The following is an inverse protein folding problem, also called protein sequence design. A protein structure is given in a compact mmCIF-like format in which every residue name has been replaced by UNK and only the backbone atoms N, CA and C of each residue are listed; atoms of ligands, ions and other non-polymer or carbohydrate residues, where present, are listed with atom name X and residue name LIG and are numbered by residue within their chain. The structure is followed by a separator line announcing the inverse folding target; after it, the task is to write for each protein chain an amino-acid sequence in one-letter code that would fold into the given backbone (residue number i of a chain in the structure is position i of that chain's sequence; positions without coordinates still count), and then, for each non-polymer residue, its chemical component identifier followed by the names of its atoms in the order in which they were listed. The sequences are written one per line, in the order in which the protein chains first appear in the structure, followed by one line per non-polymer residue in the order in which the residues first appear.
data_IF_267448665043
#
_entry.id   IF_267448665043
#
_cell.length_a   1.000
_cell.length_b   1.000
_cell.length_c   1.000
_cell.angle_alpha   90.00
_cell.angle_beta   90.00
_cell.angle_gamma   90.00
#
_symmetry.space_group_name_H-M   'P 1'
#
loop_
_entity.id
_entity.type
_entity.pdbx_description
1 polymer ?
#
# COMPACT_ATOMS: atom_id res chain seq x y z
N UNK A 1 -38.43 -37.22 34.01
CA UNK A 1 -38.44 -36.52 32.92
C UNK A 1 -37.33 -36.12 32.93
N UNK A 2 -35.71 -36.58 32.21
CA UNK A 2 -34.60 -35.66 32.02
C UNK A 2 -34.15 -35.23 30.84
N UNK A 3 -34.49 -34.29 30.65
CA UNK A 3 -33.43 -33.67 29.13
C UNK A 3 -32.38 -33.12 29.38
N UNK A 4 -31.61 -34.09 29.54
CA UNK A 4 -30.41 -33.63 29.64
C UNK A 4 -29.85 -32.65 27.74
N UNK A 5 -29.09 -32.00 28.53
CA UNK A 5 -28.47 -30.37 27.78
C UNK A 5 -27.98 -30.64 26.84
N UNK A 6 -28.75 -30.65 25.34
CA UNK A 6 -28.18 -30.57 24.08
C UNK A 6 -26.89 -29.50 24.21
N UNK A 7 -25.78 -29.71 24.74
CA UNK A 7 -24.34 -28.90 24.26
C UNK A 7 -23.70 -28.84 23.06
N UNK A 8 -24.15 -28.45 21.71
CA UNK A 8 -23.32 -27.91 20.52
C UNK A 8 -21.72 -27.70 20.49
N UNK A 9 -21.00 -28.74 20.41
CA UNK A 9 -19.70 -28.45 20.14
C UNK A 9 -19.79 -26.96 19.33
N UNK A 10 -18.89 -26.29 20.19
CA UNK A 10 -18.12 -24.83 19.47
C UNK A 10 -17.61 -25.50 18.61
N UNK A 11 -17.66 -24.84 17.15
CA UNK A 11 -16.84 -25.04 16.45
C UNK A 11 -15.39 -23.98 16.26
N UNK A 12 -14.29 -24.62 16.78
CA UNK A 12 -12.62 -24.16 16.72
C UNK A 12 -12.79 -23.26 15.70
N UNK A 13 -13.00 -21.42 15.71
CA UNK A 13 -12.35 -21.22 14.96
C UNK A 13 -10.98 -21.21 14.22
N UNK A 14 -10.25 -21.23 13.10
CA UNK A 14 -9.47 -21.39 12.48
C UNK A 14 -8.66 -19.85 13.16
N UNK A 15 -7.63 -20.11 13.52
CA UNK A 15 -7.04 -18.03 14.06
C UNK A 15 -6.43 -17.85 12.71
N UNK A 16 -7.24 -16.62 12.46
CA UNK A 16 -6.66 -15.91 11.15
C UNK A 16 -4.82 -15.63 11.62
N UNK A 17 -4.15 -15.91 10.62
CA UNK A 17 -2.28 -15.01 10.33
C UNK A 17 -2.36 -14.11 10.64
N UNK A 18 -1.94 -13.01 11.74
CA UNK A 18 -1.64 -11.97 11.44
C UNK A 18 -0.83 -11.49 10.39
N UNK A 19 -1.51 -10.41 9.73
CA UNK A 19 -0.55 -9.99 8.39
C UNK A 19 0.57 -9.20 8.97
N UNK A 20 1.77 -9.47 8.30
CA UNK A 20 3.07 -8.65 7.99
C UNK A 20 2.99 -7.69 7.65
N UNK A 21 3.58 -6.43 8.08
CA UNK A 21 3.64 -4.83 7.45
C UNK A 21 4.83 -4.72 7.30
N UNK A 22 4.93 -5.18 5.77
CA UNK A 22 6.74 -4.92 6.21
C UNK A 22 6.97 -3.48 5.87
N UNK A 23 8.65 -3.03 5.65
CA UNK A 23 9.11 -1.98 5.02
C UNK A 23 8.56 -1.55 3.79
N UNK A 24 9.01 -0.19 3.47
CA UNK A 24 8.49 -0.28 1.70
C UNK A 24 10.05 -0.65 0.98
N UNK A 25 9.41 -1.25 -0.11
CA UNK A 25 10.21 -0.99 -1.08
C UNK A 25 10.73 0.02 -1.82
N UNK A 26 10.16 0.96 -2.06
CA UNK A 26 9.99 1.90 -2.66
C UNK A 26 11.03 3.58 -2.33
N UNK A 27 10.56 3.37 -1.31
CA UNK A 27 11.14 5.27 -0.02
C UNK A 27 11.56 4.36 1.35
N UNK A 28 12.16 4.54 1.80
CA UNK A 28 12.58 4.81 3.22
C UNK A 28 11.79 5.79 4.35
N UNK A 29 11.18 5.01 5.27
CA UNK A 29 10.78 5.83 5.98
C UNK A 29 11.77 6.81 6.77
N UNK A 30 12.63 7.94 6.50
CA UNK A 30 13.38 8.61 7.16
C UNK A 30 12.46 10.11 7.22
N UNK A 31 11.76 11.03 7.27
CA UNK A 31 10.94 11.55 7.18
C UNK A 31 10.95 12.55 6.10
N UNK A 32 11.48 12.14 5.09
CA UNK A 32 11.50 13.04 3.57
C UNK A 32 9.58 12.27 3.25
N UNK A 33 9.27 13.49 2.10
CA UNK A 33 8.36 12.77 1.22
C UNK A 33 8.74 12.64 -0.34
N UNK A 34 8.26 11.32 -0.96
CA UNK A 34 9.03 10.66 -1.88
C UNK A 34 8.81 11.37 -2.91
N UNK A 35 7.15 11.78 -3.07
CA UNK A 35 7.21 13.15 -4.24
C UNK A 35 7.89 14.60 -4.30
N UNK A 36 8.25 14.81 -3.29
CA UNK A 36 8.99 16.24 -3.26
C UNK A 36 10.52 15.66 -3.45
N UNK A 37 11.11 14.50 -3.29
CA UNK A 37 12.02 13.78 -3.70
C UNK A 37 12.39 13.59 -5.29
N UNK A 38 11.45 13.31 -5.59
CA UNK A 38 10.99 12.28 -7.18
C UNK A 38 10.65 13.74 -7.85
N UNK A 39 10.15 14.88 -7.78
CA UNK A 39 9.63 15.50 -8.37
C UNK A 39 10.32 17.23 -8.81
N UNK A 40 11.02 17.72 -7.29
CA UNK A 40 11.56 18.90 -7.04
C UNK A 40 12.92 18.18 -6.72
N UNK A 41 13.28 17.01 -6.76
CA UNK A 41 14.60 16.93 -6.28
C UNK A 41 14.81 17.31 -4.91
N UNK A 42 13.63 17.87 -3.67
CA UNK A 42 14.12 18.11 -2.65
C UNK A 42 13.75 17.19 -1.26
N UNK A 43 15.05 17.46 -0.52
CA UNK A 43 15.21 16.06 0.19
C UNK A 43 14.92 16.49 1.50
N UNK A 44 14.01 17.90 1.77
CA UNK A 44 13.68 18.38 3.19
C UNK A 44 12.79 17.57 4.02
N UNK A 45 13.13 16.80 5.49
CA UNK A 45 12.36 16.38 6.03
C UNK A 45 11.24 17.28 6.84
N UNK A 46 9.51 16.55 6.73
CA UNK A 46 8.77 17.21 6.99
C UNK A 46 8.02 16.32 8.30
N UNK A 47 7.17 17.63 9.17
CA UNK A 47 7.43 17.22 10.81
C UNK A 47 5.95 16.46 10.34
N UNK A 48 5.09 16.38 9.19
CA UNK A 48 3.76 15.02 9.15
C UNK A 48 3.72 14.46 8.32
N UNK A 49 3.75 13.22 7.80
CA UNK A 49 3.99 12.85 6.70
C UNK A 49 2.88 11.52 6.95
N UNK A 50 2.13 11.14 5.80
CA UNK A 50 1.32 9.89 5.80
C UNK A 50 1.71 9.43 5.08
N UNK A 51 1.60 7.65 4.97
CA UNK A 51 1.45 6.36 4.35
C UNK A 51 0.68 6.65 3.55
N UNK A 52 1.22 6.60 2.17
CA UNK A 52 0.31 6.14 0.90
C UNK A 52 0.50 4.83 0.18
N UNK A 53 -0.47 3.83 0.15
CA UNK A 53 -0.29 2.64 -0.45
C UNK A 53 -0.58 2.93 -1.71
N UNK A 54 0.49 2.39 -2.92
CA UNK A 54 0.53 3.01 -3.77
C UNK A 54 -1.01 2.32 -4.80
N UNK A 55 -1.50 1.25 -4.21
CA UNK A 55 -2.34 1.05 -4.93
C UNK A 55 -3.70 0.30 -3.72
N UNK A 56 -4.51 1.41 -3.90
CA UNK A 56 -5.31 1.96 -2.42
C UNK A 56 -6.87 0.81 -2.94
N UNK A 57 -7.96 1.60 -1.61
CA UNK A 57 -9.23 0.35 -1.79
C UNK A 57 -9.15 -1.38 -1.97
N UNK A 58 -9.50 -1.53 -2.65
CA UNK A 58 -9.64 -3.38 -2.33
C UNK A 58 -8.28 -3.97 -2.44
N UNK A 59 -6.79 -3.00 -3.12
CA UNK A 59 -5.92 -3.61 -3.34
C UNK A 59 -4.76 -3.05 -1.77
N UNK A 60 -5.34 -2.04 -0.96
CA UNK A 60 -4.85 -1.87 -0.16
C UNK A 60 -4.19 -2.55 0.25
N UNK A 61 -4.50 -3.77 0.69
CA UNK A 61 -3.98 -5.07 1.72
C UNK A 61 -2.97 -5.50 0.88
N UNK A 62 -2.57 -5.79 -0.58
CA UNK A 62 -1.41 -6.51 -1.35
C UNK A 62 -0.50 -5.55 -1.54
N UNK A 63 -0.60 -3.49 -1.27
CA UNK A 63 -0.02 -2.62 -1.21
C UNK A 63 0.72 -3.04 -0.07
N UNK A 64 0.06 -3.29 1.21
CA UNK A 64 0.27 -3.45 2.68
C UNK A 64 1.61 -4.72 2.40
N UNK A 65 0.78 -5.58 2.23
CA UNK A 65 1.84 -6.89 2.16
C UNK A 65 2.96 -7.26 1.24
N UNK A 66 2.92 -6.02 0.06
CA UNK A 66 4.40 -6.42 -0.86
C UNK A 66 5.09 -4.97 -0.57
N UNK A 67 4.74 -3.94 0.61
CA UNK A 67 5.66 -3.07 0.88
C UNK A 67 5.50 -2.02 -0.66
N UNK A 68 4.18 -2.10 -1.28
CA UNK A 68 4.40 -1.08 -2.21
C UNK A 68 3.33 0.42 -1.20
N UNK A 69 4.14 0.93 -0.46
CA UNK A 69 3.71 2.16 0.14
C UNK A 69 4.72 3.30 0.12
N UNK A 70 4.62 4.54 0.36
CA UNK A 70 5.27 5.87 0.55
C UNK A 70 5.07 6.23 1.15
N UNK A 71 5.84 7.40 1.89
CA UNK A 71 5.43 8.53 2.67
C UNK A 71 5.62 9.67 1.99
N UNK A 72 4.35 10.21 2.37
CA UNK A 72 4.50 11.78 1.18
C UNK A 72 3.29 12.62 2.40
N UNK A 73 4.05 14.35 1.98
CA UNK A 73 3.33 14.93 2.68
C UNK A 73 2.25 15.10 2.47
N UNK A 74 1.47 16.36 3.36
CA UNK A 74 0.30 16.72 2.62
C UNK A 74 -0.35 17.33 1.54
N UNK A 75 0.77 18.08 1.24
CA UNK A 75 0.36 18.95 -0.17
C UNK A 75 0.72 17.96 -1.01
N UNK A 76 1.68 17.07 -1.20
CA UNK A 76 1.74 15.88 -2.37
C UNK A 76 0.77 14.28 -1.95
N UNK A 77 0.33 14.47 -0.92
CA UNK A 77 -0.78 13.25 -0.45
C UNK A 77 -2.39 13.84 -1.21
N UNK A 78 -2.53 14.58 -0.49
CA UNK A 78 -4.06 15.04 -0.75
C UNK A 78 -4.23 16.44 -1.03
N UNK A 79 -3.48 17.32 -0.51
CA UNK A 79 -4.26 18.75 -0.45
C UNK A 79 -3.47 19.52 -2.18
N UNK A 80 -2.32 19.38 -2.34
CA UNK A 80 -1.80 20.36 -3.53
C UNK A 80 -2.18 19.43 -4.79
N UNK A 81 -1.97 20.36 -5.89
CA UNK A 81 -2.13 20.00 -7.62
C UNK A 81 -1.43 19.35 -8.04
N UNK A 82 -0.50 19.01 -7.34
CA UNK A 82 0.50 17.95 -7.72
C UNK A 82 -0.15 16.17 -6.69
N UNK A 83 -0.84 16.66 -6.03
CA UNK A 83 -1.16 15.54 -4.99
C UNK A 83 -1.83 14.36 -5.80
N UNK A 84 -0.90 13.13 -4.96
CA UNK A 84 -1.28 11.59 -5.63
C UNK A 84 -3.35 11.48 -5.54
N UNK A 85 -4.04 12.01 -4.80
CA UNK A 85 -5.38 11.66 -4.36
C UNK A 85 -6.21 12.96 -5.25
N UNK A 86 -5.50 13.86 -6.18
CA UNK A 86 -5.83 14.66 -6.76
C UNK A 86 -5.49 14.78 -7.89
N UNK A 87 -4.28 14.28 -8.80
CA UNK A 87 -3.63 14.55 -10.03
C UNK A 87 -3.74 13.40 -10.58
N UNK A 88 -4.53 12.96 -11.85
CA UNK A 88 -4.41 11.60 -12.29
C UNK A 88 -2.75 11.33 -12.87
N UNK A 89 -2.41 12.42 -13.35
CA UNK A 89 -0.71 12.17 -13.99
C UNK A 89 0.17 11.74 -12.86
N UNK A 90 0.25 12.40 -11.58
CA UNK A 90 0.77 11.64 -10.18
C UNK A 90 0.77 10.33 -9.92
N UNK A 91 -0.63 10.22 -9.77
CA UNK A 91 -1.34 8.88 -9.72
C UNK A 91 -1.43 7.61 -11.13
N UNK A 92 -1.17 8.07 -11.58
CA UNK A 92 -0.13 7.42 -13.21
C UNK A 92 0.78 6.70 -13.13
N UNK A 93 1.66 8.40 -12.70
CA UNK A 93 3.20 7.71 -12.68
C UNK A 93 3.20 6.99 -11.18
N UNK A 94 2.94 7.06 -9.75
CA UNK A 94 3.07 6.26 -8.87
C UNK A 94 2.56 4.64 -8.95
N UNK A 95 1.57 4.54 -9.48
CA UNK A 95 1.29 3.36 -9.99
C UNK A 95 2.24 2.31 -11.23
N UNK A 96 2.90 3.36 -11.88
CA UNK A 96 4.11 2.69 -12.72
C UNK A 96 5.12 2.25 -11.64
N UNK A 97 5.68 3.66 -11.33
CA UNK A 97 7.06 3.16 -10.27
C UNK A 97 6.91 2.05 -9.12
N UNK A 98 5.71 1.48 -8.95
CA UNK A 98 5.32 0.98 -7.92
C UNK A 98 5.34 -0.56 -8.68
N UNK A 99 4.63 -0.96 -9.84
CA UNK A 99 4.84 -1.94 -10.87
C UNK A 99 6.15 -2.36 -11.15
N UNK A 100 7.18 -1.11 -11.54
CA UNK A 100 8.61 -1.22 -12.08
C UNK A 100 9.10 -1.90 -10.63
N UNK A 101 9.02 -1.25 -9.65
CA UNK A 101 9.30 -1.70 -7.82
C UNK A 101 9.17 -2.89 -7.74
N UNK A 102 7.84 -3.62 -7.88
CA UNK A 102 7.49 -5.05 -8.02
C UNK A 102 8.08 -5.87 -8.98
N UNK A 103 8.18 -5.68 -10.13
CA UNK A 103 9.03 -6.38 -11.46
C UNK A 103 9.96 -6.36 -11.06
N UNK A 104 10.93 -5.96 -10.64
CA UNK A 104 12.63 -6.11 -9.66
C UNK A 104 12.43 -7.52 -9.01
N UNK A 105 11.37 -8.09 -8.53
CA UNK A 105 11.51 -9.25 -7.81
C UNK A 105 10.13 -10.38 -8.54
N UNK A 106 9.51 -9.82 -8.83
CA UNK A 106 8.24 -10.89 -9.11
C UNK A 106 8.10 -10.63 -10.61
N UNK A 107 7.36 -11.25 -11.26
CA UNK A 107 7.08 -11.20 -12.99
C UNK A 107 5.60 -10.46 -12.82
N UNK A 108 5.71 -9.96 -14.07
CA UNK A 108 4.44 -8.95 -14.66
C UNK A 108 2.95 -9.72 -14.64
N UNK A 109 3.53 -10.99 -15.03
CA UNK A 109 1.66 -11.98 -14.80
C UNK A 109 1.41 -11.94 -13.23
N UNK A 110 2.20 -12.48 -12.09
CA UNK A 110 2.25 -11.92 -10.84
C UNK A 110 1.18 -10.90 -10.45
N UNK A 111 2.13 -9.75 -10.63
CA UNK A 111 1.45 -8.44 -10.81
C UNK A 111 -0.27 -8.19 -10.94
N UNK A 112 -0.52 -8.86 -12.29
CA UNK A 112 -1.18 -8.68 -12.58
C UNK A 112 -2.30 -10.33 -11.96
N UNK A 113 -2.31 -10.91 -11.89
CA UNK A 113 -2.74 -12.51 -10.74
C UNK A 113 -2.90 -10.88 -9.53
N UNK A 114 -2.40 -10.56 -8.73
CA UNK A 114 -2.42 -9.60 -7.52
C UNK A 114 -3.08 -8.73 -7.70
N UNK A 115 -3.04 -7.70 -8.66
CA UNK A 115 -3.27 -6.15 -8.84
C UNK A 115 -4.52 -5.93 -9.94
N UNK A 116 -4.89 -7.04 -10.51
CA UNK A 116 -5.85 -6.86 -12.09
C UNK A 116 -5.45 -6.57 -13.17
N UNK A 117 -4.59 -6.17 -13.39
CA UNK A 117 -3.71 -4.92 -14.67
C UNK A 117 -2.96 -4.81 -14.35
N UNK A 118 -2.14 -4.44 -15.55
CA UNK A 118 -0.52 -3.81 -15.71
C UNK A 118 -1.07 -2.29 -15.51
N UNK A 119 -0.32 -1.57 -15.46
CA UNK A 119 -0.03 0.00 -15.49
C UNK A 119 1.05 0.45 -15.86
N UNK A 120 2.05 -0.76 -16.41
CA UNK A 120 3.33 -0.11 -17.55
C UNK A 120 2.49 -0.92 -19.05
#
# INVERSE_FOLDING_TARGET
MNQEGLMFPKTQKKRKKKMKHPKSIIHEKNGTCYLCMLLDGNYKKHLLLDEHHIFGGPNRIHSEENGLKVWLCLDHHTMGSLAVHRCPDTMRLMRRIGQQEYEKTHSRQQFIETFGKSYL
#
